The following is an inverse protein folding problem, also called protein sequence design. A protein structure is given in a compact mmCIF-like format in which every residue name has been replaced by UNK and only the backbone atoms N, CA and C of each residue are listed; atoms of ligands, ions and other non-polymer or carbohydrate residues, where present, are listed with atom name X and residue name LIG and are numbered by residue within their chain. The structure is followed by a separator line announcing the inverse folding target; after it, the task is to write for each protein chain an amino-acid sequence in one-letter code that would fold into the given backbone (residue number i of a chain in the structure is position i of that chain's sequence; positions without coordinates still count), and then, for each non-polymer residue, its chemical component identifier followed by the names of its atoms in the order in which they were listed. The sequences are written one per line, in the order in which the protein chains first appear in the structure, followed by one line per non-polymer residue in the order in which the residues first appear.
data_IF_294236200613
#
_entry.id   IF_294236200613
#
_cell.length_a   1.000
_cell.length_b   1.000
_cell.length_c   1.000
_cell.angle_alpha   90.00
_cell.angle_beta   90.00
_cell.angle_gamma   90.00
#
_symmetry.space_group_name_H-M   'P 1'
#
loop_
_entity.id
_entity.type
_entity.pdbx_description
1 polymer ?
#
# COMPACT_ATOMS: atom_id res chain seq x y z
N UNK A 1 -13.36 1.50 30.73
CA UNK A 1 -12.17 0.51 29.78
C UNK A 1 -12.62 1.17 28.59
N UNK A 2 -12.70 2.17 27.83
CA UNK A 2 -13.59 2.56 26.33
C UNK A 2 -11.80 2.88 25.76
N UNK A 3 -11.37 1.73 24.92
CA UNK A 3 -9.59 2.40 24.50
C UNK A 3 -10.72 2.77 23.28
N UNK A 4 -9.95 4.19 22.88
CA UNK A 4 -10.73 4.78 22.06
C UNK A 4 -9.54 4.41 20.67
N UNK A 5 -9.50 3.19 20.31
CA UNK A 5 -9.10 3.08 18.88
C UNK A 5 -9.36 4.01 18.02
N UNK A 6 -8.17 4.53 17.88
CA UNK A 6 -7.86 5.81 16.37
C UNK A 6 -8.25 5.25 15.16
N UNK A 7 -9.45 4.59 14.91
CA UNK A 7 -10.06 4.33 13.81
C UNK A 7 -9.22 5.28 12.59
N UNK A 8 -8.08 5.29 12.52
CA UNK A 8 -7.61 5.39 11.44
C UNK A 8 -8.06 5.16 9.90
N UNK A 9 -9.18 5.95 9.09
CA UNK A 9 -10.16 5.48 8.47
C UNK A 9 -9.68 4.03 7.45
N UNK A 10 -10.39 2.36 7.81
CA UNK A 10 -9.60 1.57 7.74
C UNK A 10 -9.70 1.11 6.57
N UNK A 11 -8.49 1.03 5.48
CA UNK A 11 -8.36 0.46 4.55
C UNK A 11 -9.36 -0.52 4.38
N UNK A 12 -9.90 -0.74 2.64
CA UNK A 12 -10.69 -1.75 2.45
C UNK A 12 -10.15 -3.52 2.75
N UNK A 13 -10.61 -4.30 3.19
CA UNK A 13 -9.52 -5.17 2.98
C UNK A 13 -8.34 -5.56 2.54
N UNK A 14 -8.93 -5.49 0.99
CA UNK A 14 -8.62 -5.54 -0.38
C UNK A 14 -7.55 -5.16 -0.35
N UNK A 15 -7.07 -3.54 -0.17
CA UNK A 15 -6.47 -2.50 -0.29
C UNK A 15 -5.40 -2.84 0.99
N UNK A 16 -5.88 -3.58 2.03
CA UNK A 16 -4.41 -3.53 3.34
C UNK A 16 -4.00 -4.77 2.47
N UNK A 17 -4.78 -6.15 2.08
CA UNK A 17 -3.89 -7.13 1.54
C UNK A 17 -2.99 -7.23 0.81
N UNK A 18 -3.63 -6.29 0.01
CA UNK A 18 -2.77 -5.22 -1.59
C UNK A 18 -1.27 -4.66 -0.91
N UNK A 19 -1.24 -3.86 0.01
CA UNK A 19 -0.50 -3.27 0.80
C UNK A 19 0.84 -4.16 1.46
N UNK A 20 0.09 -5.57 2.45
CA UNK A 20 0.73 -6.33 3.08
C UNK A 20 1.48 -7.03 1.88
N UNK A 21 0.65 -7.62 0.63
CA UNK A 21 1.80 -8.49 -0.06
C UNK A 21 2.80 -7.26 -1.00
N UNK A 22 2.60 -6.20 -1.19
CA UNK A 22 3.76 -5.30 -1.89
C UNK A 22 4.70 -4.90 -0.80
N UNK A 23 3.89 -4.86 0.81
CA UNK A 23 5.47 -4.98 1.81
C UNK A 23 6.50 -5.95 1.85
N UNK A 24 5.45 -7.10 1.20
CA UNK A 24 6.61 -8.04 1.92
C UNK A 24 7.30 -8.47 0.23
N UNK A 25 7.04 -8.50 -0.75
CA UNK A 25 7.56 -8.49 -1.90
C UNK A 25 8.93 -7.20 -1.51
N UNK A 26 8.09 -6.23 -1.68
CA UNK A 26 9.23 -4.70 -1.77
C UNK A 26 9.40 -4.35 -0.77
N UNK A 27 11.38 -4.53 -0.60
CA UNK A 27 11.33 -3.73 0.86
C UNK A 27 11.21 -2.22 0.71
N UNK A 28 10.72 -1.90 2.21
CA UNK A 28 10.44 -0.77 2.57
C UNK A 28 11.34 0.76 1.86
N UNK A 29 12.43 0.19 2.12
CA UNK A 29 13.89 1.52 1.22
C UNK A 29 13.63 1.61 -0.12
N UNK A 30 13.25 0.35 -0.53
CA UNK A 30 13.29 0.09 -2.45
C UNK A 30 12.26 1.01 -3.17
N UNK A 31 12.45 1.85 -4.13
CA UNK A 31 11.36 2.24 -5.02
C UNK A 31 11.26 1.17 -6.12
N UNK A 32 9.94 0.98 -6.39
CA UNK A 32 9.08 0.50 -7.16
C UNK A 32 8.70 0.85 -8.65
N UNK A 33 8.31 0.23 -9.86
CA UNK A 33 7.58 1.00 -10.77
C UNK A 33 5.78 0.11 -10.66
N UNK A 34 5.05 0.91 -11.15
CA UNK A 34 3.71 0.65 -11.02
C UNK A 34 3.77 -0.65 -11.83
N UNK A 35 4.08 -1.07 -12.88
CA UNK A 35 3.98 -2.31 -13.58
C UNK A 35 4.07 -3.51 -12.55
N UNK A 36 5.25 -3.63 -11.87
CA UNK A 36 5.99 -4.04 -10.89
C UNK A 36 4.87 -4.51 -9.79
N UNK A 37 4.19 -3.02 -9.14
CA UNK A 37 2.95 -3.30 -8.39
C UNK A 37 2.01 -4.00 -8.81
N UNK A 38 1.59 -3.78 -10.25
CA UNK A 38 0.50 -4.84 -10.96
C UNK A 38 0.86 -6.35 -10.35
N UNK A 39 2.00 -6.27 -11.05
CA UNK A 39 2.83 -7.67 -11.44
C UNK A 39 2.07 -8.34 -9.98
N UNK A 40 2.86 -8.14 -8.90
CA UNK A 40 2.63 -8.44 -7.30
C UNK A 40 1.15 -8.57 -6.71
N UNK A 41 0.20 -7.42 -6.95
CA UNK A 41 -1.13 -8.21 -6.78
C UNK A 41 -1.97 -8.84 -7.51
N UNK A 42 -1.28 -8.68 -9.13
CA UNK A 42 -1.90 -9.74 -9.85
C UNK A 42 -1.55 -11.34 -9.25
N UNK A 43 -0.09 -11.51 -8.91
CA UNK A 43 -0.04 -12.82 -8.70
C UNK A 43 0.02 -13.23 -6.90
N UNK A 44 -0.16 -12.15 -6.02
CA UNK A 44 -0.19 -12.55 -4.86
C UNK A 44 -1.91 -12.80 -4.44
N UNK A 45 -2.58 -11.57 -5.17
CA UNK A 45 -3.90 -11.23 -4.79
C UNK A 45 -5.42 -11.50 -5.69
N UNK A 46 -4.34 -11.98 -6.86
CA UNK A 46 -5.64 -12.43 -8.26
C UNK A 46 -5.90 -11.23 -8.29
N UNK A 47 -5.62 -10.03 -8.17
CA UNK A 47 -6.45 -8.68 -8.42
C UNK A 47 -6.08 -8.29 -10.43
N UNK A 48 -7.32 -7.99 -10.78
CA UNK A 48 -7.35 -7.47 -12.62
C UNK A 48 -6.63 -5.76 -11.66
N UNK A 49 -5.91 -5.80 -13.93
CA UNK A 49 -5.14 -4.93 -13.19
C UNK A 49 -5.89 -3.56 -13.16
N UNK A 50 -7.49 -3.05 -13.55
CA UNK A 50 -8.11 -1.84 -12.86
C UNK A 50 -8.51 -2.00 -11.39
N UNK A 51 -8.44 -3.19 -10.97
CA UNK A 51 -8.36 -3.14 -9.09
C UNK A 51 -7.28 -2.77 -8.59
N UNK A 52 -6.14 -3.18 -8.99
CA UNK A 52 -4.43 -3.11 -8.84
C UNK A 52 -4.39 -1.28 -9.00
N UNK A 53 -4.91 -0.81 -9.75
CA UNK A 53 -4.64 0.60 -10.01
C UNK A 53 -5.70 1.44 -9.43
N UNK A 54 -6.96 1.21 -9.01
CA UNK A 54 -7.52 1.75 -7.74
C UNK A 54 -7.12 1.29 -6.48
N UNK A 55 -6.64 0.25 -6.08
CA UNK A 55 -5.71 0.31 -5.02
C UNK A 55 -4.76 0.56 -4.32
N UNK A 56 -3.72 1.39 -5.51
CA UNK A 56 -2.24 2.12 -5.61
C UNK A 56 -3.38 2.74 -5.30
N UNK A 57 -4.34 3.60 -6.23
CA UNK A 57 -4.24 5.09 -6.13
C UNK A 57 -4.84 5.39 -4.81
N UNK A 58 -5.72 4.47 -4.12
CA UNK A 58 -5.88 4.26 -2.60
C UNK A 58 -4.84 4.44 -1.49
N UNK A 59 -3.92 4.01 -1.59
CA UNK A 59 -2.53 3.47 -1.17
C UNK A 59 -2.18 5.15 -0.91
N UNK A 60 -1.69 5.69 -2.50
CA UNK A 60 -1.32 6.97 -2.51
C UNK A 60 -2.13 8.06 -2.15
N UNK A 61 -3.40 7.78 -2.15
CA UNK A 61 -4.42 9.14 -1.60
C UNK A 61 -4.63 9.22 0.46
N UNK A 62 -4.37 7.73 0.75
CA UNK A 62 -4.05 7.67 2.31
C UNK A 62 -2.51 8.13 2.70
N UNK A 63 -1.48 7.96 1.33
CA UNK A 63 -0.27 8.51 2.17
C UNK A 63 0.52 7.30 2.69
N UNK A 64 0.28 6.42 2.28
CA UNK A 64 0.64 5.05 2.69
C UNK A 64 1.61 4.68 1.58
N UNK A 65 1.40 5.03 0.16
CA UNK A 65 2.69 4.95 -0.89
C UNK A 65 2.57 6.25 -1.52
N UNK A 66 4.02 6.79 -1.96
CA UNK A 66 4.49 7.77 -2.38
C UNK A 66 5.00 7.70 -3.83
N UNK A 67 5.05 8.72 -4.76
CA UNK A 67 5.73 8.51 -5.96
C UNK A 67 7.21 9.44 -5.88
N UNK A 68 7.99 9.14 -6.42
CA UNK A 68 9.29 9.15 -6.35
C UNK A 68 10.50 9.32 -7.91
N UNK A 69 10.34 10.00 -8.32
CA UNK A 69 11.28 9.85 -9.85
C UNK A 69 10.34 8.90 -10.60
N UNK A 70 8.82 8.56 -10.80
CA UNK A 70 8.12 8.19 -11.26
C UNK A 70 8.29 6.64 -10.58
N UNK A 71 8.75 6.52 -9.82
CA UNK A 71 8.29 4.91 -8.70
C UNK A 71 7.76 5.10 -7.51
N UNK A 72 6.75 4.12 -7.11
CA UNK A 72 5.99 4.20 -5.88
C UNK A 72 7.42 3.38 -4.69
N UNK A 73 6.98 3.78 -3.57
CA UNK A 73 7.70 3.66 -2.63
C UNK A 73 6.81 3.76 -1.44
N UNK A 74 6.89 2.68 -0.46
CA UNK A 74 6.11 2.75 0.52
C UNK A 74 6.65 3.40 1.79
N UNK A 75 5.73 4.24 2.58
CA UNK A 75 6.32 5.10 3.84
C UNK A 75 5.90 4.11 4.72
N UNK A 76 7.35 3.93 5.30
CA UNK A 76 7.80 3.44 6.37
C UNK A 76 6.79 4.28 7.49
N UNK A 77 5.84 3.76 8.01
CA UNK A 77 5.21 4.05 8.73
C UNK A 77 6.03 4.39 10.16
N UNK A 78 6.98 4.47 10.73
CA UNK A 78 7.51 4.96 11.51
C UNK A 78 6.17 5.89 12.31
N UNK A 79 5.65 4.88 13.56
CA UNK A 79 5.19 5.80 14.52
C UNK A 79 5.78 6.76 14.93
N UNK A 80 5.84 8.09 14.21
CA UNK A 80 6.11 9.26 14.54
C UNK A 80 5.25 9.62 15.20
N UNK A 81 4.83 9.25 16.54
CA UNK A 81 3.77 9.80 18.07
C UNK A 81 5.15 9.19 19.60
N UNK A 82 6.33 10.27 19.51
CA UNK A 82 6.76 10.51 20.52
C UNK A 82 5.69 11.10 22.18
#
# INVERSE_FOLDING_TARGET
MASNSIESPRLSPLTQDALDALTAAIPENEGFSYECAYTILAEEEDLSQSAAEDTIERLLLRGHLYEVDGQLRVTEWTQANE
#
